data_IF_268677107014
#
_entry.id   IF_268677107014
#
_cell.length_a   1.000
_cell.length_b   1.000
_cell.length_c   1.000
_cell.angle_alpha   90.00
_cell.angle_beta   90.00
_cell.angle_gamma   90.00
#
_symmetry.space_group_name_H-M   'P 1'
#
loop_
_entity.id
_entity.type
_entity.pdbx_description
1 polymer ?
#
# COMPACT_ATOMS: atom_id res chain seq x y z
N UNK A 1 -27.25 -23.55 -6.01
CA UNK A 1 -25.96 -23.59 -5.72
C UNK A 1 -25.58 -22.49 -5.49
N UNK A 2 -24.59 -21.42 -4.46
CA UNK A 2 -24.42 -20.74 -4.24
C UNK A 2 -22.92 -20.40 -4.89
N UNK A 3 -22.22 -19.41 -5.35
CA UNK A 3 -20.66 -18.91 -5.72
C UNK A 3 -20.93 -17.29 -4.43
N UNK A 4 -19.29 -17.41 -3.83
CA UNK A 4 -19.23 -16.61 -2.83
C UNK A 4 -17.56 -16.60 -3.80
N UNK A 5 -17.29 -15.39 -4.69
CA UNK A 5 -15.87 -15.64 -5.13
C UNK A 5 -15.08 -14.38 -3.74
N UNK A 6 -13.90 -14.56 -4.06
CA UNK A 6 -13.51 -13.77 -2.93
C UNK A 6 -12.71 -12.30 -3.50
N UNK A 7 -11.42 -12.15 -2.77
CA UNK A 7 -11.15 -11.31 -3.36
C UNK A 7 -10.24 -10.42 -4.78
N UNK A 8 -11.35 -11.03 -5.63
CA UNK A 8 -11.21 -10.78 -7.45
C UNK A 8 -11.14 -9.17 -7.95
N UNK A 9 -11.93 -8.68 -6.99
CA UNK A 9 -12.61 -6.71 -6.99
C UNK A 9 -11.13 -6.01 -7.21
N UNK A 10 -10.31 -6.37 -6.14
CA UNK A 10 -9.62 -5.20 -5.91
C UNK A 10 -7.80 -6.30 -6.07
N UNK A 11 -7.86 -7.27 -5.89
CA UNK A 11 -6.56 -8.32 -5.13
C UNK A 11 -5.55 -7.76 -4.27
N UNK A 12 -4.48 -7.96 -4.28
CA UNK A 12 -3.54 -7.32 -2.68
C UNK A 12 -2.41 -8.41 -3.15
N UNK A 13 -1.63 -7.62 -2.57
CA UNK A 13 -0.06 -8.47 -2.22
C UNK A 13 -0.01 -9.95 -2.20
N UNK A 14 -1.28 -10.36 -1.19
CA UNK A 14 -1.55 -11.71 -0.95
C UNK A 14 -1.67 -12.99 -1.87
N UNK A 15 -2.76 -12.38 -2.88
CA UNK A 15 -3.21 -13.13 -4.14
C UNK A 15 -2.34 -12.80 -5.21
N UNK A 16 -1.76 -11.88 -5.04
CA UNK A 16 -0.25 -11.87 -5.87
C UNK A 16 0.99 -13.12 -6.15
N UNK A 17 1.23 -12.83 -4.26
CA UNK A 17 2.43 -13.77 -3.87
C UNK A 17 1.83 -15.18 -3.85
N UNK A 18 0.35 -15.71 -4.34
CA UNK A 18 -0.22 -16.84 -4.43
C UNK A 18 0.00 -17.28 -6.39
N UNK A 19 0.36 -16.39 -7.13
CA UNK A 19 0.12 -16.53 -8.63
C UNK A 19 -1.31 -16.26 -8.89
N UNK A 20 -2.42 -15.76 -7.94
CA UNK A 20 -3.41 -15.67 -8.59
C UNK A 20 -3.54 -14.59 -9.61
N UNK A 21 -2.96 -13.24 -9.48
CA UNK A 21 -2.97 -12.18 -10.16
C UNK A 21 -1.34 -11.47 -10.10
N UNK A 22 -0.93 -10.66 -10.73
CA UNK A 22 0.03 -9.16 -10.92
C UNK A 22 0.00 -8.55 -10.30
N UNK A 23 0.83 -8.10 -9.48
CA UNK A 23 1.16 -6.40 -8.55
C UNK A 23 0.36 -5.52 -9.64
N UNK A 24 0.52 -5.57 -11.01
CA UNK A 24 -0.25 -4.45 -11.59
C UNK A 24 -1.77 -4.91 -11.89
N UNK A 25 -1.89 -5.86 -11.42
CA UNK A 25 -3.32 -6.25 -11.43
C UNK A 25 -4.46 -5.52 -10.20
N UNK A 26 -3.39 -5.27 -9.22
CA UNK A 26 -3.97 -4.89 -7.81
C UNK A 26 -4.57 -3.41 -7.99
N UNK A 27 -6.29 -3.28 -8.11
CA UNK A 27 -7.03 -2.16 -8.14
C UNK A 27 -6.87 -1.21 -7.12
N UNK A 28 -6.21 -1.29 -5.81
CA UNK A 28 -6.66 -0.28 -4.92
C UNK A 28 -5.34 0.01 -4.23
N UNK A 29 -5.40 1.43 -3.78
CA UNK A 29 -3.86 1.56 -3.04
C UNK A 29 -4.38 2.90 -2.20
N UNK A 30 -3.65 2.53 -0.60
CA UNK A 30 -3.54 3.29 0.25
C UNK A 30 -2.81 4.46 0.27
N UNK A 31 -3.64 5.76 -0.24
CA UNK A 31 -2.51 6.93 0.20
C UNK A 31 -2.49 7.34 1.11
N UNK A 32 -1.22 7.38 1.62
CA UNK A 32 -0.40 7.98 2.89
C UNK A 32 0.51 9.31 2.87
N UNK A 33 -0.26 10.24 3.71
CA UNK A 33 1.05 11.84 3.78
C UNK A 33 1.92 11.34 4.45
N UNK A 34 3.29 11.55 3.85
CA UNK A 34 4.35 11.46 4.59
C UNK A 34 4.65 12.46 5.86
N UNK A 35 4.62 12.16 7.04
CA UNK A 35 4.33 12.76 8.46
C UNK A 35 5.88 13.10 8.91
N UNK A 36 6.98 12.25 8.39
CA UNK A 36 8.57 12.38 8.73
C UNK A 36 9.58 12.24 7.86
N UNK A 37 10.07 12.44 8.24
CA UNK A 37 11.63 11.85 6.48
C UNK A 37 12.59 11.80 7.36
N UNK A 38 13.59 10.64 7.37
CA UNK A 38 14.85 10.82 7.86
C UNK A 38 16.21 10.43 7.09
N UNK A 39 16.07 11.02 6.36
CA UNK A 39 17.24 10.62 5.31
C UNK A 39 18.66 9.63 5.70
N UNK A 40 18.92 9.71 6.49
CA UNK A 40 20.63 9.42 7.39
C UNK A 40 20.07 7.98 7.21
N UNK A 41 18.58 7.45 7.67
CA UNK A 41 18.48 6.06 7.76
C UNK A 41 17.32 5.66 6.61
N UNK A 42 17.10 6.67 5.51
CA UNK A 42 16.49 5.81 5.04
C UNK A 42 15.52 6.07 5.38
N UNK A 43 14.14 6.34 5.79
CA UNK A 43 12.83 6.04 6.53
C UNK A 43 12.30 6.93 6.09
N UNK A 44 10.95 6.92 5.68
CA UNK A 44 9.77 8.23 5.87
C UNK A 44 8.61 7.14 6.98
N UNK A 45 8.33 7.98 7.58
CA UNK A 45 6.86 8.04 8.20
C UNK A 45 6.12 8.27 7.56
N UNK A 46 4.85 7.48 7.27
CA UNK A 46 3.80 7.81 6.96
C UNK A 46 2.44 7.81 7.66
N UNK A 47 1.64 8.49 7.63
CA UNK A 47 -0.11 8.16 8.22
C UNK A 47 -0.64 6.78 7.25
N UNK A 48 -0.92 6.05 8.02
CA UNK A 48 -0.78 5.09 7.31
C UNK A 48 -0.17 3.45 8.25
N UNK A 49 -1.06 3.59 9.34
CA UNK A 49 -0.74 1.82 10.48
C UNK A 49 -1.91 0.89 10.31
N UNK A 50 -1.54 0.44 11.44
CA UNK A 50 -2.39 -0.66 11.94
C UNK A 50 -4.17 -0.62 11.54
N UNK A 51 -4.71 0.59 11.90
CA UNK A 51 -6.18 0.75 11.49
C UNK A 51 -6.72 1.33 10.32
N UNK A 52 -5.57 1.52 9.28
CA UNK A 52 -6.10 1.53 8.22
C UNK A 52 -5.71 0.39 7.24
N UNK A 53 -4.38 -0.20 7.48
CA UNK A 53 -4.17 -1.57 6.52
C UNK A 53 -4.50 -2.76 7.04
N UNK A 54 -4.96 -3.16 8.35
CA UNK A 54 -5.03 -4.05 9.09
C UNK A 54 -3.77 -4.69 9.84
N UNK A 55 -3.33 -5.79 10.12
CA UNK A 55 -2.10 -6.53 10.72
C UNK A 55 -1.69 -7.53 9.78
N UNK A 56 -2.16 -7.50 8.67
CA UNK A 56 -1.83 -8.36 7.19
C UNK A 56 -0.23 -8.16 7.12
N UNK A 57 0.28 -9.51 6.93
CA UNK A 57 1.76 -9.32 6.49
C UNK A 57 2.12 -10.23 5.28
N UNK A 58 3.21 -10.30 4.55
CA UNK A 58 3.67 -10.96 4.28
C UNK A 58 5.35 -11.48 4.49
N UNK A 59 5.31 -12.73 4.95
CA UNK A 59 6.88 -13.24 5.61
C UNK A 59 7.55 -13.81 4.75
N UNK A 60 8.49 -13.95 5.02
CA UNK A 60 9.31 -14.85 3.75
C UNK A 60 9.91 -14.30 2.49
N UNK A 61 9.54 -12.90 2.52
CA UNK A 61 10.46 -12.03 1.46
C UNK A 61 11.44 -12.04 1.50
N UNK A 62 12.53 -11.29 0.55
CA UNK A 62 13.75 -11.20 0.69
C UNK A 62 13.93 -10.21 1.57
N UNK A 63 13.44 -9.41 1.85
CA UNK A 63 13.61 -8.22 2.91
C UNK A 63 13.07 -8.40 4.13
N UNK A 64 12.23 -9.42 4.22
CA UNK A 64 12.17 -10.15 5.61
C UNK A 64 10.31 -10.05 5.72
N UNK A 65 10.00 -9.30 7.21
CA UNK A 65 8.65 -9.06 6.82
C UNK A 65 8.00 -7.38 6.39
N UNK A 66 6.76 -7.78 5.22
CA UNK A 66 6.49 -6.86 4.19
C UNK A 66 5.05 -6.29 5.05
N UNK A 67 4.63 -5.10 5.05
CA UNK A 67 3.31 -4.64 5.54
C UNK A 67 2.60 -4.01 4.59
N UNK A 68 3.44 -3.95 3.27
CA UNK A 68 2.71 -2.97 2.10
C UNK A 68 3.64 -2.35 1.07
N UNK A 69 3.54 -2.80 0.00
CA UNK A 69 4.98 -2.26 -0.83
C UNK A 69 4.43 -0.95 -1.67
N UNK A 70 4.59 -0.09 -1.66
CA UNK A 70 5.11 1.39 -2.38
C UNK A 70 5.57 1.06 -3.72
N UNK A 71 4.22 2.32 -4.56
CA UNK A 71 3.97 2.16 -5.81
C UNK A 71 4.88 3.65 -6.30
N UNK A 72 4.88 3.50 -7.92
CA UNK A 72 5.69 4.62 -8.59
C UNK A 72 4.33 5.32 -8.20
N UNK A 73 3.98 6.87 -8.26
CA UNK A 73 3.01 7.70 -8.73
C UNK A 73 2.90 8.29 -9.98
N UNK A 74 2.08 8.19 -10.59
CA UNK A 74 1.38 8.16 -12.46
C UNK A 74 0.23 9.00 -12.04
N UNK A 75 0.25 9.96 -12.75
CA UNK A 75 -1.21 11.04 -13.07
C UNK A 75 -1.97 11.20 -11.68
N UNK A 76 -3.34 10.70 -11.96
CA UNK A 76 -3.93 10.55 -10.48
C UNK A 76 -3.54 9.23 -9.92
N UNK A 77 -3.35 7.90 -10.70
CA UNK A 77 -3.03 6.19 -10.18
C UNK A 77 -1.78 6.29 -9.67
N UNK A 78 -1.26 5.14 -10.46
CA UNK A 78 -0.36 4.57 -9.63
C UNK A 78 0.52 3.40 -10.51
N UNK A 79 1.59 3.40 -11.09
CA UNK A 79 2.23 2.31 -11.65
C UNK A 79 2.70 1.09 -10.97
N UNK A 80 4.22 1.01 -11.08
CA UNK A 80 4.62 -0.42 -10.97
C UNK A 80 5.15 -0.34 -9.08
N UNK A 81 5.47 -1.41 -8.53
CA UNK A 81 6.15 -1.44 -7.24
C UNK A 81 7.61 -1.54 -7.32
N UNK A 82 8.02 -0.15 -6.40
CA UNK A 82 9.30 0.31 -6.42
C UNK A 82 9.88 -0.69 -6.05
N UNK A 83 10.82 -1.48 -6.34
CA UNK A 83 11.89 -2.53 -5.85
C UNK A 83 12.36 -2.16 -4.49
N UNK A 84 12.22 -3.08 -3.34
CA UNK A 84 13.00 -2.56 -2.00
C UNK A 84 12.22 -1.32 -1.58
N UNK A 85 11.15 -0.83 -1.98
CA UNK A 85 10.14 0.21 -0.99
C UNK A 85 9.22 -0.38 -0.47
N UNK A 86 9.04 -0.84 0.65
CA UNK A 86 8.08 -1.10 1.41
C UNK A 86 8.07 -0.54 2.86
N UNK A 87 6.96 -0.99 3.41
CA UNK A 87 6.20 -0.83 4.91
C UNK A 87 7.09 -2.20 5.78
N UNK A 88 8.22 -1.51 6.51
CA UNK A 88 9.09 -2.65 7.25
C UNK A 88 7.87 -2.76 8.38
N UNK A 89 7.52 -1.51 9.23
CA UNK A 89 6.26 -2.19 10.32
C UNK A 89 5.38 -1.22 10.04
N UNK A 90 3.96 -1.29 11.08
CA UNK A 90 3.33 -0.70 11.39
C UNK A 90 2.93 -0.78 12.94
N UNK A 91 2.78 0.58 13.29
CA UNK A 91 1.65 1.52 14.55
C UNK A 91 0.60 1.45 14.54
N UNK A 92 0.05 2.01 15.38
CA UNK A 92 -1.09 2.05 15.22
C UNK A 92 -1.96 2.94 14.15
N UNK A 93 -1.46 3.89 14.13
CA UNK A 93 -1.51 4.83 13.21
C UNK A 93 -0.42 5.57 12.22
N UNK A 94 0.92 4.82 11.77
CA UNK A 94 1.65 4.97 11.56
C UNK A 94 2.73 3.86 10.97
N UNK A 95 2.72 4.13 9.56
CA UNK A 95 3.91 3.19 8.68
C UNK A 95 5.06 3.30 8.83
N UNK A 96 5.98 2.63 8.97
CA UNK A 96 7.63 2.91 8.17
C UNK A 96 8.24 2.60 7.48
N UNK A 97 8.49 3.58 5.88
CA UNK A 97 8.72 2.90 5.10
C UNK A 97 10.28 2.93 5.06
N UNK A 98 10.91 1.63 4.43
CA UNK A 98 12.38 1.64 4.12
C UNK A 98 12.57 2.49 2.46
N UNK A 99 13.09 2.99 2.17
CA UNK A 99 13.87 3.61 1.09
C UNK A 99 14.97 2.91 0.30
N UNK A 100 15.14 2.74 -0.87
CA UNK A 100 16.18 1.83 -0.97
C UNK A 100 17.11 2.60 -1.95
N UNK A 101 18.58 2.11 -1.89
CA UNK A 101 19.96 2.94 -2.10
C UNK A 101 19.48 3.54 -3.25
N UNK A 102 19.05 2.48 -4.33
CA UNK A 102 18.84 3.18 -5.98
C UNK A 102 17.66 4.22 -5.97
N UNK A 103 16.87 4.31 -5.05
CA UNK A 103 15.28 5.16 -4.74
C UNK A 103 15.63 6.81 -4.71
N UNK A 104 16.05 8.11 -4.93
CA UNK A 104 16.68 8.75 -4.85
C UNK A 104 15.55 9.69 -3.74
N UNK A 105 16.66 9.91 -2.63
CA UNK A 105 15.76 10.12 -1.45
C UNK A 105 15.18 11.63 -1.17
N UNK A 106 13.73 12.25 -2.27
CA UNK A 106 13.29 13.23 -2.77
C UNK A 106 12.63 13.47 -2.22
N UNK A 107 11.90 13.26 -0.33
CA UNK A 107 10.52 13.43 -0.28
C UNK A 107 10.63 14.62 0.81
N UNK A 108 9.53 14.74 1.16
CA UNK A 108 8.83 15.87 2.20
C UNK A 108 7.53 15.65 2.90
N UNK A 109 7.68 16.37 3.91
CA UNK A 109 6.29 16.05 4.37
C UNK A 109 5.55 16.82 3.68
N UNK A 110 4.10 15.74 4.08
CA UNK A 110 3.37 16.18 3.21
C UNK A 110 3.18 15.68 1.95
N UNK A 111 4.14 14.97 1.41
CA UNK A 111 4.15 14.22 -0.02
C UNK A 111 2.85 12.71 0.56
N UNK A 112 2.28 12.54 -0.79
CA UNK A 112 1.42 11.50 -0.57
C UNK A 112 2.02 10.39 -1.29
N UNK A 113 2.30 9.05 -0.71
CA UNK A 113 2.84 7.82 -0.87
C UNK A 113 1.63 6.95 -1.31
N UNK A 114 2.05 6.71 -2.46
CA UNK A 114 0.47 5.30 -2.87
C UNK A 114 1.64 3.69 -2.48
N UNK A 115 0.48 3.22 -1.51
CA UNK A 115 0.93 1.78 -0.75
C UNK A 115 -0.08 0.59 -1.26
N UNK A 116 0.35 -0.67 -1.98
CA UNK A 116 -0.58 -1.60 -1.90
C UNK A 116 -0.54 -2.23 -0.71
N UNK A 117 -1.77 -2.59 -0.57
CA UNK A 117 -2.02 -3.43 1.21
C UNK A 117 -1.64 -5.02 0.73
N UNK A 118 -1.39 -5.15 2.06
CA UNK A 118 -1.23 -7.03 2.06
C UNK A 118 -2.53 -7.85 1.76
N UNK A 119 -3.62 -7.20 2.51
CA UNK A 119 -4.99 -7.42 2.43
C UNK A 119 -5.76 -6.36 1.96
N UNK A 120 -6.60 -6.34 1.13
CA UNK A 120 -7.46 -5.74 0.61
C UNK A 120 -8.41 -5.36 0.84
N UNK A 121 -9.05 -6.72 1.16
CA UNK A 121 -10.62 -6.52 2.13
C UNK A 121 -10.56 -6.05 3.30
N UNK A 122 -9.88 -6.27 4.38
CA UNK A 122 -9.43 -5.80 5.43
C UNK A 122 -9.05 -4.03 5.47
N UNK A 123 -8.04 -3.66 4.45
CA UNK A 123 -7.84 -2.26 4.57
C UNK A 123 -9.56 -1.48 4.25
N UNK A 124 -9.83 -2.30 2.41
CA UNK A 124 -11.27 -1.20 2.47
C UNK A 124 -12.53 -1.39 3.65
N UNK A 125 -12.16 -2.89 4.43
CA UNK A 125 -13.20 -2.12 5.80
C UNK A 125 -12.94 -1.53 6.61
N UNK A 126 -11.71 -0.81 6.68
CA UNK A 126 -10.95 0.10 7.28
C UNK A 126 -11.43 1.66 6.89
N UNK A 127 -11.08 1.83 5.51
CA UNK A 127 -11.33 3.19 5.34
C UNK A 127 -12.79 3.38 4.42
N UNK A 128 -13.53 2.42 4.49
CA UNK A 128 -14.85 2.59 3.73
C UNK A 128 -15.30 3.41 2.47
N UNK A 129 -13.90 4.71 1.91
CA UNK A 129 -14.13 5.40 1.23
C UNK A 129 -13.18 5.28 0.20
N UNK A 130 -13.77 5.62 -1.25
CA UNK A 130 -12.83 5.78 -2.36
C UNK A 130 -12.85 6.56 -3.01
N UNK A 131 -11.48 6.90 -3.66
CA UNK A 131 -11.66 7.78 -4.75
C UNK A 131 -11.14 7.03 -6.08
N UNK A 132 -12.03 7.22 -6.82
CA UNK A 132 -11.79 6.79 -8.33
C UNK A 132 -10.52 7.66 -8.74
N UNK A 133 -9.73 6.54 -9.67
CA UNK A 133 -8.39 7.39 -10.30
C UNK A 133 -8.65 7.94 -11.86
N UNK A 134 -9.58 7.47 -12.31
CA UNK A 134 -9.94 8.28 -13.78
C UNK A 134 -11.35 9.29 -13.25
N UNK A 135 -12.36 8.76 -13.03
CA UNK A 135 -13.43 9.94 -12.98
C UNK A 135 -13.28 10.88 -11.92
N UNK A 136 -12.46 10.92 -10.19
CA UNK A 136 -12.65 11.50 -9.27
C UNK A 136 -13.59 11.55 -8.67
N UNK A 137 -14.28 10.22 -8.62
CA UNK A 137 -15.45 10.28 -7.77
C UNK A 137 -15.72 9.62 -6.82
N UNK A 138 -16.44 10.21 -5.82
CA UNK A 138 -16.07 9.36 -3.99
C UNK A 138 -16.94 8.27 -3.92
N UNK A 139 -16.79 7.23 -3.98
CA UNK A 139 -17.21 5.64 -3.89
C UNK A 139 -17.58 5.64 -2.30
N UNK A 140 -18.40 5.56 -1.66
CA UNK A 140 -18.80 5.33 0.17
C UNK A 140 -19.33 3.76 0.13
N UNK A 141 -18.61 3.10 0.45
CA UNK A 141 -19.31 1.68 1.18
C UNK A 141 -20.32 1.98 2.45
N UNK A 142 -21.63 1.37 1.88
CA UNK A 142 -22.94 1.22 2.75
C UNK A 142 -22.42 0.29 4.33
#
# INVERSE_FOLDING_TARGET
DEIRPGNFVFYDLTQARIGSNSWNDIAVAMACPVVACHPDKRELVLYGGGVHFSKDRLTGEPEGTVWGRVVRHIGNGWGDVIPGMYFRSLSQEHGLVVVPPEEDFNYQVGDIIKVLPVHSCMAANAIKRYLTTDTHEWITRL
#
